data_IF_612331375457
#
_entry.id   IF_612331375457
#
_cell.length_a   1.000
_cell.length_b   1.000
_cell.length_c   1.000
_cell.angle_alpha   90.00
_cell.angle_beta   90.00
_cell.angle_gamma   90.00
#
_symmetry.space_group_name_H-M   'P 1'
#
loop_
_entity.id
_entity.type
_entity.pdbx_description
1 polymer ?
#
# COMPACT_ATOMS: atom_id res chain seq x y z
N UNK A 1 3.90 -27.79 35.70
CA UNK A 1 2.90 -28.32 34.68
C UNK A 1 2.26 -26.82 34.03
N UNK A 2 2.08 -26.84 32.90
CA UNK A 2 1.42 -25.72 32.04
C UNK A 2 -0.28 -26.38 32.17
N UNK A 3 -1.06 -25.31 31.82
CA UNK A 3 -1.91 -25.37 30.80
C UNK A 3 -2.50 -26.16 29.99
N UNK A 4 -3.62 -26.86 30.10
CA UNK A 4 -3.50 -28.38 29.13
C UNK A 4 -3.68 -27.09 27.59
N UNK A 5 -3.25 -27.77 26.41
CA UNK A 5 -3.40 -27.46 25.59
C UNK A 5 -4.89 -27.54 25.12
N UNK A 6 -5.52 -26.50 24.37
CA UNK A 6 -6.82 -26.19 23.52
C UNK A 6 -6.84 -26.22 22.60
N UNK A 7 -7.24 -26.81 21.30
CA UNK A 7 -7.82 -27.08 20.34
C UNK A 7 -9.07 -26.38 19.85
N UNK A 8 -8.69 -25.48 18.76
CA UNK A 8 -10.30 -24.63 18.30
C UNK A 8 -9.91 -24.65 16.76
N UNK A 9 -11.30 -25.05 16.16
CA UNK A 9 -11.69 -25.62 14.32
C UNK A 9 -12.64 -24.38 14.58
N UNK A 10 -11.96 -23.64 13.73
CA UNK A 10 -12.71 -22.47 13.46
C UNK A 10 -13.64 -22.50 11.70
N UNK A 11 -14.68 -21.99 11.34
CA UNK A 11 -15.19 -22.29 9.97
C UNK A 11 -14.38 -21.73 8.58
N UNK A 12 -13.63 -20.86 8.88
CA UNK A 12 -12.80 -20.15 8.20
C UNK A 12 -11.26 -19.20 8.49
N UNK A 13 -10.56 -18.54 7.53
CA UNK A 13 -9.41 -17.94 8.34
C UNK A 13 -9.50 -16.42 8.90
N UNK A 14 -10.97 -15.81 8.47
CA UNK A 14 -11.31 -15.16 9.04
C UNK A 14 -11.62 -15.38 11.04
N UNK A 15 -12.56 -16.58 10.61
CA UNK A 15 -12.81 -16.60 11.91
C UNK A 15 -11.60 -16.97 13.06
N UNK A 16 -10.64 -17.61 12.48
CA UNK A 16 -9.26 -18.15 12.85
C UNK A 16 -8.65 -17.13 13.28
N UNK A 17 -8.22 -16.05 12.60
CA UNK A 17 -8.21 -14.65 12.84
C UNK A 17 -8.56 -13.77 14.25
N UNK A 18 -9.61 -14.24 13.83
CA UNK A 18 -10.50 -13.06 14.96
C UNK A 18 -10.46 -13.85 16.09
N UNK A 19 -10.39 -15.54 16.29
CA UNK A 19 -10.19 -16.16 17.81
C UNK A 19 -8.86 -15.91 18.60
N UNK A 20 -7.86 -15.48 17.53
CA UNK A 20 -6.64 -15.13 17.92
C UNK A 20 -6.51 -14.00 18.35
N UNK A 21 -6.91 -12.69 18.08
CA UNK A 21 -7.04 -11.23 18.74
C UNK A 21 -7.48 -11.81 19.66
N UNK A 22 -8.74 -12.45 19.93
CA UNK A 22 -9.85 -12.67 21.08
C UNK A 22 -9.17 -13.04 22.78
N UNK A 23 -8.47 -14.13 21.92
CA UNK A 23 -7.40 -14.89 22.83
C UNK A 23 -6.29 -14.04 23.60
N UNK A 24 -5.34 -13.47 22.31
CA UNK A 24 -4.89 -12.72 22.76
C UNK A 24 -5.16 -10.87 24.02
N UNK A 25 -6.32 -11.09 23.35
CA UNK A 25 -6.56 -9.68 23.90
C UNK A 25 -7.09 -10.37 25.26
N UNK A 26 -7.87 -10.89 25.38
CA UNK A 26 -8.65 -11.82 26.44
C UNK A 26 -7.54 -11.44 27.65
N UNK A 27 -6.17 -12.49 26.91
CA UNK A 27 -5.07 -13.04 28.28
C UNK A 27 -4.54 -11.75 28.58
N UNK A 28 -4.05 -10.86 27.80
CA UNK A 28 -3.26 -9.50 27.99
C UNK A 28 -4.45 -8.63 29.19
N UNK A 29 -5.63 -8.82 29.22
CA UNK A 29 -6.35 -8.14 29.84
C UNK A 29 -6.23 -8.51 31.73
N UNK A 30 -6.78 -10.27 31.14
CA UNK A 30 -7.25 -10.91 32.37
C UNK A 30 -5.46 -11.26 33.62
N UNK A 31 -4.47 -11.21 32.82
CA UNK A 31 -3.14 -11.76 33.29
C UNK A 31 -2.40 -10.65 33.30
N UNK A 32 -2.35 -9.19 32.33
CA UNK A 32 -1.83 -7.52 32.93
C UNK A 32 -0.64 -8.45 32.01
N UNK A 33 -0.56 -8.78 30.66
CA UNK A 33 0.71 -9.48 29.96
C UNK A 33 0.71 -7.99 28.87
N UNK A 34 2.01 -8.34 28.36
CA UNK A 34 2.07 -7.13 26.85
C UNK A 34 1.83 -8.00 26.08
N UNK A 35 1.74 -7.15 25.16
CA UNK A 35 1.78 -8.26 23.72
C UNK A 35 3.18 -8.67 22.74
N UNK A 36 4.17 -8.51 23.44
CA UNK A 36 5.54 -8.82 23.33
C UNK A 36 5.68 -10.51 23.85
N UNK A 37 4.77 -10.80 24.92
CA UNK A 37 4.54 -11.96 25.65
C UNK A 37 3.79 -12.98 24.72
N UNK A 38 3.35 -12.78 23.15
CA UNK A 38 2.64 -13.46 22.98
C UNK A 38 3.51 -13.83 21.45
N UNK A 39 3.03 -15.20 21.02
CA UNK A 39 3.82 -16.01 19.69
C UNK A 39 2.81 -16.48 18.63
N UNK A 40 2.49 -15.90 17.79
CA UNK A 40 1.68 -16.43 16.62
C UNK A 40 2.79 -17.68 16.02
N UNK A 41 2.32 -19.11 16.00
CA UNK A 41 3.13 -19.78 15.16
C UNK A 41 2.80 -20.18 13.64
N UNK A 42 2.72 -19.86 12.69
CA UNK A 42 2.05 -20.19 11.36
C UNK A 42 3.16 -21.15 10.37
N UNK A 43 1.98 -22.31 9.66
CA UNK A 43 3.44 -23.47 8.85
C UNK A 43 3.52 -22.61 7.47
N UNK A 44 2.41 -21.63 7.15
CA UNK A 44 3.33 -20.97 5.83
C UNK A 44 2.61 -19.74 6.02
N UNK A 45 3.77 -18.86 5.00
CA UNK A 45 3.35 -17.36 5.22
C UNK A 45 1.81 -17.12 4.38
N UNK A 46 1.56 -17.27 3.47
CA UNK A 46 0.37 -17.61 2.70
C UNK A 46 -0.97 -17.34 3.71
N UNK A 47 -1.13 -17.74 5.18
CA UNK A 47 -1.61 -17.95 6.32
C UNK A 47 -1.85 -16.65 7.00
N UNK A 48 -0.59 -15.66 6.73
CA UNK A 48 -0.09 -14.44 7.73
C UNK A 48 -1.08 -13.33 7.29
N UNK A 49 -1.87 -13.54 6.43
CA UNK A 49 -2.69 -12.57 5.61
C UNK A 49 -4.00 -11.96 6.81
N UNK A 50 -4.62 -13.36 6.61
CA UNK A 50 -5.29 -12.67 7.91
C UNK A 50 -5.75 -12.55 8.94
N UNK A 51 -4.30 -12.88 9.14
CA UNK A 51 -3.78 -12.65 10.96
C UNK A 51 -3.26 -11.21 10.96
N UNK A 52 -2.20 -10.95 9.79
CA UNK A 52 -2.15 -9.42 10.18
C UNK A 52 -3.16 -8.34 9.62
N UNK A 53 -3.96 -8.59 8.71
CA UNK A 53 -5.11 -7.93 8.88
C UNK A 53 -6.40 -7.85 10.18
N UNK A 54 -6.59 -9.04 10.74
CA UNK A 54 -6.65 -9.00 11.99
C UNK A 54 -6.02 -7.96 13.07
N UNK A 55 -5.05 -8.42 12.96
CA UNK A 55 -3.84 -7.60 14.03
C UNK A 55 -4.09 -6.49 13.94
N UNK A 56 -3.92 -6.22 12.64
CA UNK A 56 -4.35 -4.10 12.06
C UNK A 56 -5.84 -3.67 12.49
N UNK A 57 -6.84 -3.82 12.44
CA UNK A 57 -8.11 -3.95 12.59
C UNK A 57 -8.04 -3.79 14.21
N UNK A 58 -7.42 -4.19 15.28
CA UNK A 58 -7.30 -4.52 16.81
C UNK A 58 -6.28 -3.42 17.16
N UNK A 59 -5.25 -2.86 16.09
CA UNK A 59 -4.21 -2.36 17.00
C UNK A 59 -3.75 -2.83 17.75
N UNK A 60 -3.42 -4.13 17.34
CA UNK A 60 -2.29 -5.15 17.82
C UNK A 60 -0.81 -5.25 17.09
N UNK A 61 0.02 -4.38 17.73
CA UNK A 61 1.06 -4.03 17.23
C UNK A 61 1.81 -6.02 17.44
N UNK A 62 2.67 -6.21 16.00
CA UNK A 62 3.59 -6.85 15.53
C UNK A 62 4.28 -7.05 15.02
N UNK A 63 5.23 -8.12 15.16
CA UNK A 63 6.74 -8.62 14.50
C UNK A 63 6.56 -9.99 13.58
N UNK A 64 6.92 -10.10 12.20
CA UNK A 64 7.08 -10.89 11.86
C UNK A 64 8.58 -11.43 11.44
N UNK A 65 8.70 -12.75 12.12
CA UNK A 65 9.99 -13.54 11.91
C UNK A 65 9.84 -14.38 10.80
N UNK A 66 10.73 -14.27 9.91
CA UNK A 66 11.03 -15.58 9.05
C UNK A 66 9.75 -15.24 7.28
N UNK A 67 9.87 -14.07 7.28
CA UNK A 67 9.27 -13.96 6.34
C UNK A 67 8.69 -12.38 6.06
N UNK A 68 8.38 -11.76 4.59
CA UNK A 68 7.90 -10.53 4.57
C UNK A 68 6.36 -10.33 4.95
N UNK A 69 5.76 -9.73 5.96
CA UNK A 69 4.62 -8.61 6.31
C UNK A 69 4.28 -9.09 4.53
N UNK A 70 3.01 -9.63 4.81
CA UNK A 70 2.14 -9.37 3.87
C UNK A 70 2.18 -7.87 2.95
N UNK A 71 1.51 -6.55 4.14
CA UNK A 71 1.31 -5.33 3.72
C UNK A 71 2.53 -4.91 3.22
N UNK A 72 4.12 -5.62 3.74
CA UNK A 72 5.14 -5.16 3.22
C UNK A 72 6.00 -5.64 2.09
N UNK A 73 5.38 -6.97 1.67
CA UNK A 73 5.77 -6.57 0.47
C UNK A 73 5.94 -5.87 -0.97
N UNK A 74 6.61 -5.79 -1.85
CA UNK A 74 6.35 -4.72 -2.95
C UNK A 74 5.56 -4.54 -3.80
N UNK A 75 4.80 -5.76 -4.07
CA UNK A 75 3.93 -5.78 -4.85
C UNK A 75 2.77 -5.14 -4.44
N UNK A 76 2.42 -5.25 -2.96
CA UNK A 76 1.55 -4.76 -2.21
C UNK A 76 1.11 -2.65 -2.07
N UNK A 77 2.63 -3.14 -1.70
CA UNK A 77 3.30 -1.34 -1.84
C UNK A 77 2.45 -1.21 -2.62
N UNK A 78 3.33 -1.36 -3.70
CA UNK A 78 2.84 -0.69 -5.32
C UNK A 78 1.56 -0.26 -5.63
N UNK A 79 0.24 -1.28 -5.16
CA UNK A 79 -0.88 -1.22 -5.52
C UNK A 79 -1.59 -0.49 -4.33
N UNK A 80 -1.45 -0.55 -3.17
CA UNK A 80 -1.77 0.23 -2.45
C UNK A 80 -0.99 2.11 -2.51
N UNK A 81 0.31 2.24 -3.12
CA UNK A 81 0.61 3.49 -4.06
C UNK A 81 -0.38 3.78 -4.92
N UNK A 82 -0.59 3.23 -6.01
CA UNK A 82 -1.81 3.64 -6.58
C UNK A 82 -3.24 3.99 -6.36
N UNK A 83 -3.86 2.99 -5.33
CA UNK A 83 -5.19 4.24 -5.26
C UNK A 83 -4.94 5.17 -4.08
N UNK A 84 -3.56 5.36 -3.51
CA UNK A 84 -3.95 6.37 -2.51
C UNK A 84 -3.23 7.82 -3.93
N UNK A 85 -2.89 7.27 -5.07
CA UNK A 85 -2.50 8.34 -6.19
C UNK A 85 -3.77 8.80 -6.97
N UNK A 86 -4.60 7.51 -6.92
CA UNK A 86 -5.78 7.95 -7.30
C UNK A 86 -6.94 8.49 -6.58
N UNK A 87 -7.10 8.18 -5.24
CA UNK A 87 -7.63 9.16 -4.12
C UNK A 87 -7.27 10.55 -3.90
N UNK A 88 -5.98 10.41 -4.42
CA UNK A 88 -4.92 12.06 -3.72
C UNK A 88 -3.99 12.14 -5.12
N UNK A 89 -4.06 12.87 -5.92
CA UNK A 89 -2.85 12.97 -6.87
C UNK A 89 -1.78 13.66 -6.44
N UNK A 90 -1.92 14.48 -5.43
CA UNK A 90 -1.18 15.00 -4.77
C UNK A 90 -0.10 14.30 -3.60
N UNK A 91 -0.21 13.07 -3.30
CA UNK A 91 1.11 12.08 -2.47
C UNK A 91 2.08 11.98 -3.54
N UNK A 92 2.98 12.81 -3.65
CA UNK A 92 3.93 12.50 -4.54
C UNK A 92 5.19 11.49 -4.00
N UNK A 93 4.66 11.46 -3.07
CA UNK A 93 5.53 9.83 -2.65
C UNK A 93 4.51 8.75 -3.06
N UNK A 94 3.54 8.70 -2.92
CA UNK A 94 3.22 7.13 -3.64
C UNK A 94 3.33 7.80 -5.46
N UNK A 95 3.13 8.44 -5.93
CA UNK A 95 3.36 8.79 -7.09
C UNK A 95 4.78 8.71 -7.26
N UNK A 96 5.60 8.87 -7.04
CA UNK A 96 6.85 8.57 -7.11
C UNK A 96 7.14 7.16 -7.26
N UNK A 97 6.70 6.33 -6.51
CA UNK A 97 6.78 5.11 -6.08
C UNK A 97 6.12 4.41 -7.46
N UNK A 98 5.33 4.49 -8.26
CA UNK A 98 3.96 3.95 -8.97
C UNK A 98 4.97 4.64 -10.49
N UNK A 99 4.88 5.78 -10.50
CA UNK A 99 5.33 6.42 -12.15
C UNK A 99 6.01 5.41 -13.06
N UNK A 100 6.95 5.06 -12.75
CA UNK A 100 7.55 4.11 -13.50
C UNK A 100 7.33 2.48 -13.09
N UNK A 101 6.35 1.75 -12.30
CA UNK A 101 5.74 1.32 -11.97
C UNK A 101 4.74 0.39 -12.30
N UNK A 102 4.35 -0.53 -13.44
CA UNK A 102 5.47 -0.97 -14.11
C UNK A 102 6.15 -0.14 -14.88
N UNK A 103 7.75 -0.51 -15.58
CA UNK A 103 8.57 0.31 -16.29
C UNK A 103 8.12 1.07 -17.23
N UNK A 104 7.80 2.53 -17.22
CA UNK A 104 7.14 3.23 -18.38
C UNK A 104 8.25 3.61 -19.30
N UNK A 105 9.16 3.53 -18.99
CA UNK A 105 10.38 4.59 -19.79
C UNK A 105 10.72 5.91 -19.24
N UNK A 106 9.87 6.39 -18.21
CA UNK A 106 10.37 7.74 -17.21
C UNK A 106 11.44 7.49 -16.97
N UNK A 107 12.64 8.01 -16.94
CA UNK A 107 14.14 7.37 -16.48
C UNK A 107 13.93 8.93 -15.51
N UNK A 108 15.39 8.43 -14.48
CA UNK A 108 15.31 9.37 -13.05
C UNK A 108 15.89 10.89 -13.57
N UNK A 109 16.63 11.14 -14.70
CA UNK A 109 16.54 12.32 -15.35
C UNK A 109 15.32 13.10 -15.08
N UNK A 110 14.14 12.95 -15.85
CA UNK A 110 13.00 12.91 -16.57
C UNK A 110 12.66 13.07 -14.83
N UNK A 111 12.12 12.54 -13.97
CA UNK A 111 11.74 12.55 -12.56
C UNK A 111 12.50 13.67 -12.54
N UNK A 112 13.95 13.80 -12.05
CA UNK A 112 14.80 15.37 -11.02
C UNK A 112 14.02 16.55 -12.01
N UNK A 113 14.12 16.32 -13.60
CA UNK A 113 13.75 17.50 -14.12
C UNK A 113 11.69 17.94 -13.61
N UNK A 114 11.23 17.01 -13.28
CA UNK A 114 9.52 16.94 -13.44
C UNK A 114 9.67 17.94 -11.52
N UNK A 115 10.81 16.85 -10.63
CA UNK A 115 10.72 17.83 -9.15
C UNK A 115 11.18 18.86 -8.94
N UNK A 116 12.12 19.24 -10.10
CA UNK A 116 12.54 21.20 -10.18
C UNK A 116 11.95 21.67 -10.42
N UNK A 117 11.06 21.79 -11.40
CA UNK A 117 9.72 22.51 -11.81
C UNK A 117 9.15 22.32 -10.60
N UNK A 118 8.33 21.16 -10.20
CA UNK A 118 7.36 21.22 -8.85
C UNK A 118 7.96 22.42 -7.95
N UNK A 119 8.84 22.10 -7.14
CA UNK A 119 9.88 22.80 -6.19
C UNK A 119 10.17 24.02 -6.71
N UNK A 120 10.09 24.44 -7.95
CA UNK A 120 10.54 25.99 -8.66
C UNK A 120 9.20 27.11 -8.17
N UNK A 121 7.95 25.95 -8.31
CA UNK A 121 6.58 26.30 -8.88
C UNK A 121 5.92 26.04 -7.69
N UNK A 122 6.64 25.52 -6.26
CA UNK A 122 5.72 25.66 -5.19
C UNK A 122 4.51 24.88 -5.50
N UNK A 123 4.07 23.42 -6.27
CA UNK A 123 3.37 22.56 -6.80
C UNK A 123 3.67 21.44 -6.87
N UNK A 124 2.70 20.51 -7.23
CA UNK A 124 2.70 19.05 -6.33
C UNK A 124 3.58 18.15 -8.11
N UNK A 125 4.04 17.38 -7.80
CA UNK A 125 4.36 16.32 -9.16
C UNK A 125 3.37 16.02 -9.96
N UNK A 126 2.13 15.89 -9.56
CA UNK A 126 1.30 15.72 -10.83
C UNK A 126 0.40 17.06 -11.16
N UNK A 127 0.43 17.69 -10.80
CA UNK A 127 0.16 19.38 -11.35
C UNK A 127 1.27 19.60 -12.10
N UNK A 128 2.85 19.70 -12.00
CA UNK A 128 4.11 19.75 -12.90
C UNK A 128 3.63 18.98 -13.90
N UNK A 129 3.66 17.65 -13.93
CA UNK A 129 3.23 16.75 -15.26
C UNK A 129 2.22 17.13 -16.31
N UNK A 130 1.17 17.40 -15.25
CA UNK A 130 0.01 18.07 -16.32
C UNK A 130 0.37 19.19 -16.91
N UNK A 131 1.38 20.16 -16.34
CA UNK A 131 1.42 21.24 -16.92
C UNK A 131 2.48 21.14 -18.19
N UNK A 132 3.21 20.32 -18.05
CA UNK A 132 4.52 19.73 -19.06
C UNK A 132 3.51 18.94 -20.30
N UNK A 133 2.83 18.50 -19.76
CA UNK A 133 1.92 17.91 -20.84
C UNK A 133 1.42 18.61 -21.57
N UNK A 134 0.59 19.67 -21.04
CA UNK A 134 -0.13 20.72 -21.57
C UNK A 134 0.53 22.08 -22.30
N UNK A 135 1.83 21.97 -21.97
CA UNK A 135 2.32 22.88 -22.67
C UNK A 135 3.09 22.97 -24.14
N UNK A 136 3.10 23.82 -25.14
CA UNK A 136 3.58 24.10 -26.63
C UNK A 136 5.12 23.58 -26.67
N UNK A 137 5.49 24.04 -25.81
CA UNK A 137 7.06 24.05 -26.02
C UNK A 137 7.74 22.85 -24.24
N UNK A 138 7.90 21.77 -24.45
CA UNK A 138 8.05 20.71 -23.31
C UNK A 138 9.61 20.32 -23.41
N UNK A 139 10.69 20.59 -22.52
CA UNK A 139 11.63 20.32 -22.59
C UNK A 139 11.37 18.53 -22.72
N UNK A 140 10.65 18.01 -23.04
CA UNK A 140 10.36 16.54 -22.44
C UNK A 140 10.44 15.97 -23.92
N UNK A 141 11.22 14.66 -24.16
CA UNK A 141 11.30 13.94 -25.77
C UNK A 141 9.62 13.30 -25.96
N UNK A 142 9.59 13.81 -27.08
CA UNK A 142 7.98 12.83 -27.65
C UNK A 142 7.47 11.51 -26.79
N UNK A 143 8.66 10.57 -27.32
CA UNK A 143 8.00 9.67 -26.52
C UNK A 143 8.19 9.49 -24.63
N UNK A 144 8.63 10.67 -23.77
CA UNK A 144 8.38 10.80 -22.88
C UNK A 144 7.36 11.73 -22.40
N UNK A 145 7.00 12.38 -23.10
CA UNK A 145 5.57 12.84 -22.94
C UNK A 145 4.43 11.79 -23.31
N UNK A 146 4.20 10.41 -24.14
CA UNK A 146 3.51 9.86 -24.27
C UNK A 146 3.32 8.95 -23.05
N UNK A 147 4.63 8.58 -22.50
CA UNK A 147 5.02 7.53 -21.57
C UNK A 147 4.29 8.15 -20.46
N UNK A 148 4.10 9.46 -20.27
CA UNK A 148 3.39 10.27 -18.97
C UNK A 148 1.88 10.89 -19.63
N UNK A 149 1.79 10.83 -20.39
CA UNK A 149 0.49 10.82 -20.97
C UNK A 149 -0.73 9.66 -20.44
N UNK A 150 0.05 8.39 -21.14
CA UNK A 150 -0.70 7.05 -20.66
C UNK A 150 -0.82 6.95 -19.10
N UNK A 151 0.37 7.31 -18.36
CA UNK A 151 0.05 7.14 -16.78
C UNK A 151 -0.70 8.17 -16.33
N UNK A 152 -1.27 9.37 -16.78
CA UNK A 152 -1.95 10.39 -16.59
C UNK A 152 -3.47 9.85 -16.97
N UNK A 153 -3.18 9.30 -17.96
CA UNK A 153 -4.71 8.99 -18.37
C UNK A 153 -5.24 7.74 -17.62
N UNK A 154 -4.62 6.71 -17.27
CA UNK A 154 -4.42 5.63 -16.47
C UNK A 154 -4.98 6.04 -15.14
N UNK A 155 -3.96 7.07 -14.00
CA UNK A 155 -4.81 7.39 -13.08
C UNK A 155 -6.19 8.26 -13.20
N UNK A 156 -6.19 8.89 -14.01
CA UNK A 156 -7.61 9.63 -14.00
C UNK A 156 -8.87 9.24 -14.78
N UNK A 157 -8.59 8.33 -15.51
CA UNK A 157 -9.48 7.03 -16.15
C UNK A 157 -10.15 6.18 -14.91
N UNK A 158 -9.44 6.00 -13.68
CA UNK A 158 -9.61 5.01 -12.73
C UNK A 158 -10.13 5.78 -11.36
N UNK A 159 -9.54 6.94 -11.32
CA UNK A 159 -10.51 7.97 -10.48
C UNK A 159 -11.88 8.29 -10.79
N UNK A 160 -12.22 9.04 -12.35
CA UNK A 160 -13.32 8.68 -13.09
C UNK A 160 -14.59 7.54 -12.96
N UNK A 161 -13.90 6.40 -12.58
CA UNK A 161 -14.84 5.41 -12.74
C UNK A 161 -15.35 4.59 -11.00
N UNK A 162 -14.00 5.45 -10.19
CA UNK A 162 -14.21 5.32 -8.76
C UNK A 162 -15.24 6.40 -7.72
N UNK A 163 -15.47 7.80 -8.68
CA UNK A 163 -15.71 8.52 -8.43
C UNK A 163 -17.72 8.68 -9.03
N UNK A 164 -17.40 7.99 -10.23
CA UNK A 164 -18.58 7.56 -11.15
C UNK A 164 -19.85 6.31 -10.70
N UNK A 165 -19.24 6.01 -9.82
CA UNK A 165 -20.14 4.75 -8.55
C UNK A 165 -20.31 3.46 -9.63
N UNK A 166 -19.14 3.50 -10.48
CA UNK A 166 -19.12 2.17 -11.65
C UNK A 166 -17.89 1.43 -10.27
N UNK A 167 -18.52 1.36 -8.92
CA UNK A 167 -17.15 0.53 -8.17
C UNK A 167 -17.13 -0.42 -8.55
N UNK A 168 -16.10 -1.09 -8.29
CA UNK A 168 -15.83 -2.94 -8.01
C UNK A 168 -17.01 -3.59 -7.15
#
# INVERSE_FOLDING_TARGET
>A
SGKPIEIYMPENEAAEADFIVESIQGIAMNEKRKYDDFGVLIRANTLSRAIEEAFLQSNIPYTMSGGTSFFQRKEIKDIISYLRVIANHDDDINLLRIINTPRRGIGRKTIEQINEIANSQGCSLWTSITALLSAQESPLGEKTKQDLQDFVDLITTQRASLLGGKGL
#
